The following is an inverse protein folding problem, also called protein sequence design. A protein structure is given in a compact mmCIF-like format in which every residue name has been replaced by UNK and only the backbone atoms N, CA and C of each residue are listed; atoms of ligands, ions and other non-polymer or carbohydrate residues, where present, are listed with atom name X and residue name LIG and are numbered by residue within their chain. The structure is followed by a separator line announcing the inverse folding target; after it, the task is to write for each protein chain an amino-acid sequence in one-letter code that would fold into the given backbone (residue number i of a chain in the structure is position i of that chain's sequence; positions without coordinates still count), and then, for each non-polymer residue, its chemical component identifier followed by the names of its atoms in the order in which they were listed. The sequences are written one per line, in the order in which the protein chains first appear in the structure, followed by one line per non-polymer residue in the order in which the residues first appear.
data_IF_755105977787
#
_entry.id   IF_755105977787
#
_cell.length_a   1.000
_cell.length_b   1.000
_cell.length_c   1.000
_cell.angle_alpha   90.00
_cell.angle_beta   90.00
_cell.angle_gamma   90.00
#
_symmetry.space_group_name_H-M   'P 1'
#
loop_
_entity.id
_entity.type
_entity.pdbx_description
1 polymer ?
#
# COMPACT_ATOMS: atom_id res chain seq x y z
N UNK A 1 -10.94 -11.08 -17.27
CA UNK A 1 -9.88 -9.98 -17.74
C UNK A 1 -9.10 -9.03 -16.81
N UNK A 2 -9.55 -8.99 -15.52
CA UNK A 2 -8.96 -8.16 -14.59
C UNK A 2 -7.98 -9.43 -13.68
N UNK A 3 -8.20 -10.87 -13.46
CA UNK A 3 -7.69 -11.91 -12.83
C UNK A 3 -5.85 -12.43 -14.09
N UNK A 4 -6.07 -12.04 -14.96
CA UNK A 4 -4.81 -12.08 -16.43
C UNK A 4 -4.04 -11.49 -15.80
N UNK A 5 -4.54 -9.98 -15.61
CA UNK A 5 -3.10 -8.85 -15.48
C UNK A 5 -2.93 -8.93 -14.31
N UNK A 6 -3.53 -9.50 -12.98
CA UNK A 6 -2.75 -9.38 -11.75
C UNK A 6 -2.05 -10.78 -11.43
N UNK A 7 -2.10 -12.00 -12.46
CA UNK A 7 -0.93 -12.90 -12.62
C UNK A 7 -0.13 -12.54 -13.41
N UNK A 8 0.07 -12.08 -14.64
CA UNK A 8 1.02 -11.28 -15.36
C UNK A 8 2.48 -10.23 -14.62
N UNK A 9 1.46 -9.71 -13.70
CA UNK A 9 2.36 -8.44 -12.72
C UNK A 9 2.92 -9.38 -11.98
N UNK A 10 1.95 -10.57 -11.45
CA UNK A 10 2.47 -11.12 -10.40
C UNK A 10 3.96 -11.75 -10.77
N UNK A 11 4.08 -12.47 -11.69
CA UNK A 11 5.08 -12.64 -12.71
C UNK A 11 6.31 -12.33 -12.81
N UNK A 12 6.13 -10.59 -13.30
CA UNK A 12 7.05 -9.68 -13.29
C UNK A 12 7.66 -9.11 -11.99
N UNK A 13 6.73 -9.18 -11.18
CA UNK A 13 6.98 -8.57 -9.73
C UNK A 13 6.87 -9.15 -8.55
N UNK A 14 8.16 -10.07 -8.30
CA UNK A 14 7.83 -11.23 -7.63
C UNK A 14 7.61 -10.63 -6.11
N UNK A 15 7.80 -9.16 -5.58
CA UNK A 15 7.34 -8.80 -4.47
C UNK A 15 5.51 -8.17 -4.85
N UNK A 16 4.72 -8.54 -5.52
CA UNK A 16 3.59 -8.56 -5.39
C UNK A 16 2.58 -9.10 -4.45
N UNK A 17 3.33 -10.11 -3.88
CA UNK A 17 2.43 -11.16 -2.45
C UNK A 17 3.01 -9.96 -1.99
N UNK A 18 3.82 -9.03 -1.37
CA UNK A 18 3.66 -8.75 -0.60
C UNK A 18 2.72 -7.54 -0.13
N UNK A 19 1.93 -6.89 -1.67
CA UNK A 19 0.71 -6.13 -1.38
C UNK A 19 -0.25 -7.02 -0.22
N UNK A 20 -0.48 -8.52 -0.29
CA UNK A 20 -1.11 -8.72 0.47
C UNK A 20 -0.82 -8.71 1.85
N UNK A 21 0.38 -8.82 2.13
CA UNK A 21 0.97 -8.41 3.37
C UNK A 21 0.93 -6.90 4.24
N UNK A 22 0.74 -6.79 3.15
CA UNK A 22 0.31 -4.91 3.45
C UNK A 22 -0.88 -4.40 3.99
N UNK A 23 -1.90 -5.14 2.54
CA UNK A 23 -3.12 -5.12 2.95
C UNK A 23 -3.62 -5.97 4.18
N UNK A 24 -2.89 -6.99 4.21
CA UNK A 24 -3.23 -7.43 5.90
C UNK A 24 -3.16 -6.83 7.14
N UNK A 25 -1.64 -6.17 7.05
CA UNK A 25 -1.46 -5.20 8.33
C UNK A 25 -2.12 -4.10 8.45
N UNK A 26 -2.91 -3.62 7.38
CA UNK A 26 -3.58 -2.82 7.50
C UNK A 26 -4.91 -2.87 8.15
N UNK A 27 -5.59 -4.19 7.80
CA UNK A 27 -6.71 -4.90 8.09
C UNK A 27 -6.79 -5.16 9.45
N UNK A 28 -5.39 -5.76 10.07
CA UNK A 28 -4.77 -5.97 11.07
C UNK A 28 -4.50 -4.69 12.20
N UNK A 29 -4.41 -3.45 11.97
CA UNK A 29 -4.64 -2.45 12.38
C UNK A 29 -5.82 -1.60 12.99
N UNK A 30 -6.53 -2.11 11.89
CA UNK A 30 -7.89 -1.49 11.98
C UNK A 30 -8.88 -2.64 13.15
N UNK A 31 -8.77 -4.17 12.95
CA UNK A 31 -9.22 -4.70 13.75
C UNK A 31 -8.77 -4.56 15.03
N UNK A 32 -7.49 -4.26 15.44
CA UNK A 32 -7.04 -4.13 17.24
C UNK A 32 -8.12 -2.65 17.28
N UNK A 33 -8.71 -1.91 17.05
CA UNK A 33 -9.41 -0.79 17.55
C UNK A 33 -11.13 -1.10 17.50
N UNK A 34 -11.26 -2.10 16.14
CA UNK A 34 -12.75 -2.75 16.50
C UNK A 34 -13.14 -1.75 15.43
N UNK A 35 -12.37 -1.11 14.43
CA UNK A 35 -13.04 -0.32 13.48
C UNK A 35 -12.85 -0.77 11.87
N UNK A 36 -13.82 -0.10 10.52
CA UNK A 36 -13.39 -0.98 9.60
C UNK A 36 -12.59 0.13 8.57
N UNK A 37 -12.44 1.56 8.70
CA UNK A 37 -12.21 2.33 7.72
C UNK A 37 -10.79 3.36 8.41
N UNK A 38 -9.84 4.18 8.17
CA UNK A 38 -9.54 5.06 8.62
C UNK A 38 -10.14 6.08 9.63
N UNK A 39 -11.44 7.03 8.56
CA UNK A 39 -12.33 7.31 9.55
C UNK A 39 -12.80 7.25 10.50
N UNK A 40 -12.73 6.01 10.39
CA UNK A 40 -13.71 4.98 11.97
C UNK A 40 -12.73 5.26 13.03
N UNK A 41 -11.34 5.46 12.58
CA UNK A 41 -10.36 4.89 13.01
C UNK A 41 -10.28 6.46 14.02
N UNK A 42 -10.15 7.93 13.14
CA UNK A 42 -10.01 9.23 13.74
C UNK A 42 -10.83 9.30 15.11
N UNK A 43 -11.91 8.47 14.11
CA UNK A 43 -13.59 8.97 15.30
C UNK A 43 -12.95 8.46 16.06
N UNK A 44 -12.87 7.21 16.29
CA UNK A 44 -11.96 6.43 17.09
C UNK A 44 -10.91 7.51 18.43
N UNK A 45 -10.08 7.61 17.93
CA UNK A 45 -9.15 8.58 18.76
C UNK A 45 -9.55 10.19 19.23
N UNK A 46 -11.05 11.00 19.10
CA UNK A 46 -11.24 11.72 19.34
C UNK A 46 -12.58 11.26 20.33
N UNK A 47 -13.14 10.36 20.02
CA UNK A 47 -13.85 9.64 21.32
C UNK A 47 -13.24 9.42 22.82
N UNK A 48 -11.65 8.82 22.09
CA UNK A 48 -10.79 7.87 23.05
C UNK A 48 -9.56 8.96 23.14
N UNK A 49 -9.29 9.80 23.73
CA UNK A 49 -8.20 11.26 24.02
C UNK A 49 -6.89 10.06 24.78
N UNK A 50 -7.56 9.50 25.82
CA UNK A 50 -6.54 8.63 26.96
C UNK A 50 -5.67 7.76 25.75
N UNK A 51 -6.52 7.11 25.12
CA UNK A 51 -5.49 6.18 23.80
C UNK A 51 -4.84 7.24 22.76
N UNK A 52 -4.56 7.93 22.85
CA UNK A 52 -3.76 8.69 21.83
C UNK A 52 -2.10 8.17 21.49
N UNK A 53 -1.61 8.01 22.66
CA UNK A 53 -0.45 7.08 22.98
C UNK A 53 -0.43 6.13 22.12
N UNK A 54 -1.54 5.75 22.28
CA UNK A 54 -1.22 4.12 21.46
C UNK A 54 -1.57 3.89 20.25
N UNK A 55 -2.64 4.84 19.26
CA UNK A 55 -3.12 4.98 18.38
C UNK A 55 -2.55 5.61 17.60
N UNK A 56 -1.99 6.89 17.97
CA UNK A 56 -1.23 7.89 16.86
C UNK A 56 0.05 7.61 15.98
N UNK A 57 0.79 6.17 16.46
CA UNK A 57 1.92 5.48 15.83
C UNK A 57 1.28 4.41 15.03
N UNK A 58 -0.09 4.05 15.35
CA UNK A 58 -0.87 3.05 14.17
C UNK A 58 -1.62 3.82 13.40
N UNK A 59 -2.13 4.78 13.70
CA UNK A 59 -2.73 6.06 12.43
C UNK A 59 -1.43 6.25 11.64
N UNK A 60 -0.11 6.59 12.05
CA UNK A 60 1.11 6.82 11.60
C UNK A 60 1.30 6.23 10.26
N UNK A 61 0.92 4.92 10.65
CA UNK A 61 1.09 3.42 10.11
C UNK A 61 0.27 3.27 9.17
N UNK A 62 -1.10 3.40 9.35
CA UNK A 62 -1.99 3.26 8.35
C UNK A 62 -1.74 4.13 6.84
N UNK A 63 -1.35 5.55 7.57
CA UNK A 63 -1.04 6.65 6.43
C UNK A 63 0.14 6.14 5.36
N UNK A 64 1.00 5.80 6.01
CA UNK A 64 2.05 5.42 5.21
C UNK A 64 1.71 3.91 4.23
N UNK A 65 1.08 3.17 4.96
CA UNK A 65 0.60 2.43 4.25
C UNK A 65 -0.38 2.63 2.89
N UNK A 66 -1.19 3.34 3.11
CA UNK A 66 -2.20 4.09 1.96
C UNK A 66 -1.38 4.50 1.65
N UNK A 67 -0.43 5.69 1.83
CA UNK A 67 0.35 6.09 0.65
C UNK A 67 0.61 5.44 -0.24
N UNK A 68 1.99 4.43 0.11
CA UNK A 68 2.51 3.35 -0.38
C UNK A 68 2.02 2.40 -1.53
N UNK A 69 0.96 1.85 -1.05
CA UNK A 69 -0.18 1.36 -1.76
C UNK A 69 -1.03 2.36 -2.61
N UNK A 70 -1.21 3.31 -2.59
CA UNK A 70 -1.73 4.06 -3.85
C UNK A 70 -0.64 4.23 -4.99
N UNK A 71 0.43 4.74 -4.55
CA UNK A 71 1.78 5.10 -5.31
C UNK A 71 1.76 3.87 -6.20
N UNK A 72 2.13 2.16 -5.73
CA UNK A 72 2.08 1.05 -6.42
C UNK A 72 1.11 0.87 -7.47
N UNK A 73 -0.12 1.29 -7.20
CA UNK A 73 -1.56 1.12 -8.33
C UNK A 73 -1.37 2.10 -9.22
N UNK A 74 -1.20 3.24 -8.56
CA UNK A 74 -0.82 4.17 -9.79
C UNK A 74 0.60 3.80 -11.03
N UNK A 75 1.12 3.11 -10.21
CA UNK A 75 2.17 3.09 -11.33
C UNK A 75 2.58 1.52 -12.04
N UNK A 76 1.64 0.52 -11.37
CA UNK A 76 1.49 -0.15 -12.12
C UNK A 76 0.03 -0.33 -13.19
N UNK A 77 -1.06 0.55 -12.80
CA UNK A 77 -1.73 1.01 -13.92
C UNK A 77 -1.32 1.66 -14.84
N UNK A 78 -0.39 2.68 -14.57
CA UNK A 78 0.37 3.50 -15.41
C UNK A 78 1.39 2.25 -16.59
N UNK A 79 1.63 1.41 -16.41
CA UNK A 79 2.45 0.18 -16.70
C UNK A 79 1.83 -0.52 -17.79
N UNK A 80 0.08 -0.89 -17.16
CA UNK A 80 -0.28 -1.73 -17.90
C UNK A 80 -1.46 -0.65 -19.14
N UNK A 81 -1.63 0.74 -18.84
CA UNK A 81 -2.27 1.28 -19.84
C UNK A 81 -1.27 1.92 -21.25
N UNK A 82 -0.03 2.19 -20.64
CA UNK A 82 0.88 2.78 -21.99
C UNK A 82 1.26 1.73 -23.06
N UNK A 83 0.69 1.71 -24.18
CA UNK A 83 1.78 0.96 -24.97
C UNK A 83 3.03 2.24 -25.41
N UNK A 84 2.59 3.69 -25.28
CA UNK A 84 3.45 4.28 -25.90
C UNK A 84 4.80 4.86 -24.67
N UNK A 85 4.84 4.14 -23.53
CA UNK A 85 6.34 4.08 -22.67
C UNK A 85 7.44 4.34 -23.50
N UNK A 86 8.10 4.94 -23.66
CA UNK A 86 9.82 4.59 -24.04
C UNK A 86 10.03 3.83 -23.35
N UNK A 87 11.24 3.31 -23.78
CA UNK A 87 12.13 1.91 -23.12
C UNK A 87 12.87 2.83 -21.80
N UNK A 88 13.19 3.62 -21.45
CA UNK A 88 13.90 4.66 -20.26
C UNK A 88 12.74 5.05 -19.18
N UNK A 89 11.59 5.42 -19.64
CA UNK A 89 10.46 5.21 -19.02
C UNK A 89 9.43 4.40 -18.44
N UNK A 90 9.82 3.27 -18.82
CA UNK A 90 9.29 1.86 -18.48
C UNK A 90 10.09 1.64 -17.50
N UNK A 91 11.63 1.19 -17.34
CA UNK A 91 13.01 1.70 -16.81
C UNK A 91 12.74 2.06 -15.50
N UNK A 92 12.49 3.38 -15.95
CA UNK A 92 12.29 4.24 -14.23
C UNK A 92 10.66 4.21 -13.58
N UNK A 93 9.80 3.72 -13.94
CA UNK A 93 8.65 3.20 -13.17
C UNK A 93 9.16 1.68 -12.54
N UNK A 94 9.69 1.26 -13.21
CA UNK A 94 10.41 -0.17 -12.77
C UNK A 94 10.84 -0.09 -11.61
N UNK A 95 11.97 0.89 -11.69
CA UNK A 95 12.80 1.39 -10.81
C UNK A 95 12.26 2.39 -9.11
N UNK A 96 11.14 2.77 -9.49
CA UNK A 96 10.23 3.09 -8.40
C UNK A 96 9.36 2.46 -7.59
N UNK A 97 9.03 1.43 -8.62
CA UNK A 97 7.81 0.21 -8.05
C UNK A 97 9.40 -0.63 -6.97
N UNK A 98 10.44 -0.64 -7.24
CA UNK A 98 11.65 -1.44 -6.76
C UNK A 98 11.70 -0.86 -5.12
N UNK A 99 11.59 0.58 -5.33
CA UNK A 99 12.22 1.67 -4.06
C UNK A 99 11.41 1.79 -3.45
N UNK A 100 9.63 1.52 -3.79
CA UNK A 100 8.54 1.47 -2.40
C UNK A 100 8.35 0.22 -2.38
N UNK A 101 8.97 -0.68 -2.71
CA UNK A 101 8.78 -2.28 -1.72
C UNK A 101 9.89 -2.37 -0.94
N UNK A 102 10.82 -1.29 -1.19
CA UNK A 102 12.29 -1.33 0.30
C UNK A 102 11.81 -0.82 0.91
N UNK A 103 11.15 0.60 0.43
CA UNK A 103 10.96 0.95 1.41
C UNK A 103 9.92 0.65 2.61
N UNK A 104 8.83 0.06 2.03
CA UNK A 104 8.01 -0.87 3.06
C UNK A 104 8.22 -2.27 3.53
N UNK A 105 9.47 -2.40 3.15
CA UNK A 105 10.35 -3.68 3.59
C UNK A 105 11.14 -3.03 5.10
N UNK A 106 11.26 -1.57 4.73
CA UNK A 106 12.59 -1.45 6.16
C UNK A 106 11.57 -0.93 7.36
N UNK A 107 10.29 -0.85 7.25
CA UNK A 107 9.28 -0.44 8.47
C UNK A 107 8.07 -1.38 8.64
N UNK A 108 8.38 -2.32 8.21
CA UNK A 108 7.79 -4.06 8.53
C UNK A 108 8.97 -4.63 9.67
#
# INVERSE_FOLDING_TARGET
MAETIIEEIAEQFPDYNRLRNFEAEHRSILVRYNVHSFEELDSFLAANPEQESDILPDLQRLDFLASRLNQLKNLFGQLQGDAHLNRQEHLLKIKEIGRLFKELRRNT
#
